data_IF_783392728098
#
_entry.id   IF_783392728098
#
_cell.length_a   1.000
_cell.length_b   1.000
_cell.length_c   1.000
_cell.angle_alpha   90.00
_cell.angle_beta   90.00
_cell.angle_gamma   90.00
#
_symmetry.space_group_name_H-M   'P 1'
#
loop_
_entity.id
_entity.type
_entity.pdbx_description
1 polymer ?
#
# COMPACT_ATOMS: atom_id res chain seq x y z
N UNK A 1 -2.41 11.00 5.47
CA UNK A 1 -2.63 9.79 4.87
C UNK A 1 -2.20 9.91 3.60
N UNK A 2 -2.36 11.06 2.53
CA UNK A 2 -1.40 11.39 1.43
C UNK A 2 0.10 11.50 1.18
N UNK A 3 0.78 11.57 2.44
CA UNK A 3 2.29 10.97 3.10
C UNK A 3 2.33 10.00 2.64
N UNK A 4 1.56 9.26 3.05
CA UNK A 4 1.95 7.54 2.94
C UNK A 4 2.00 7.10 1.85
N UNK A 5 1.09 7.33 0.60
CA UNK A 5 0.69 6.78 -0.46
C UNK A 5 1.86 7.53 -1.25
N UNK A 6 1.91 8.94 -1.72
CA UNK A 6 2.80 9.79 -2.70
C UNK A 6 4.05 9.76 -2.11
N UNK A 7 4.27 9.90 -0.78
CA UNK A 7 5.92 10.03 -0.18
C UNK A 7 7.08 9.33 -1.00
N UNK A 8 6.86 7.75 -0.51
CA UNK A 8 7.23 6.77 -1.11
C UNK A 8 7.43 6.33 -2.43
N UNK A 9 6.72 6.83 -3.28
CA UNK A 9 6.60 6.60 -4.70
C UNK A 9 6.77 7.84 -5.79
N UNK A 10 6.84 9.20 -4.78
CA UNK A 10 7.22 10.29 -5.93
C UNK A 10 9.41 9.92 -5.26
N UNK A 11 9.90 9.59 -3.83
CA UNK A 11 11.32 9.28 -3.91
C UNK A 11 11.99 8.57 -5.31
N UNK A 12 10.70 7.39 -5.49
CA UNK A 12 11.49 6.47 -6.22
C UNK A 12 11.09 6.66 -7.82
N UNK A 13 9.89 6.93 -8.08
CA UNK A 13 9.58 7.23 -9.45
C UNK A 13 9.99 8.74 -10.09
N UNK A 14 10.16 9.70 -8.79
CA UNK A 14 10.50 10.73 -9.49
C UNK A 14 9.53 11.64 -10.66
N UNK A 15 9.52 11.93 -11.65
CA UNK A 15 8.76 12.73 -12.45
C UNK A 15 8.11 11.84 -14.13
N UNK A 16 8.39 10.57 -13.72
CA UNK A 16 8.34 9.44 -15.05
C UNK A 16 7.16 8.85 -14.90
N UNK A 17 6.31 9.68 -15.82
CA UNK A 17 4.75 9.28 -16.52
C UNK A 17 4.28 8.12 -16.41
N UNK A 18 5.33 7.40 -17.11
CA UNK A 18 4.80 5.86 -16.95
C UNK A 18 4.65 5.17 -16.30
N UNK A 19 5.82 5.03 -14.89
CA UNK A 19 5.66 4.34 -13.84
C UNK A 19 4.54 4.91 -13.15
N UNK A 20 4.28 6.34 -12.70
CA UNK A 20 3.22 6.56 -12.16
C UNK A 20 1.69 5.84 -13.22
N UNK A 21 1.90 6.38 -14.06
CA UNK A 21 0.64 5.31 -14.96
C UNK A 21 0.20 3.89 -14.35
N UNK A 22 1.50 3.27 -14.46
CA UNK A 22 1.70 1.81 -14.32
C UNK A 22 1.06 1.33 -12.19
N UNK A 23 1.69 2.46 -11.75
CA UNK A 23 1.18 2.06 -10.38
C UNK A 23 -0.41 2.83 -9.93
N UNK A 24 -0.74 3.44 -10.72
CA UNK A 24 -2.18 3.82 -10.48
C UNK A 24 -3.38 2.93 -11.42
N UNK A 25 -2.52 2.31 -12.56
CA UNK A 25 -3.62 1.38 -13.54
C UNK A 25 -3.30 -0.22 -12.81
N UNK A 26 -3.23 -0.16 -11.15
CA UNK A 26 -3.26 -1.48 -10.85
C UNK A 26 -2.22 -2.48 -11.75
N UNK A 27 -1.28 -2.04 -12.40
CA UNK A 27 -0.88 -2.93 -13.86
C UNK A 27 0.16 -3.90 -13.14
N UNK A 28 0.84 -3.05 -11.76
CA UNK A 28 2.36 -4.05 -11.06
C UNK A 28 1.57 -4.97 -10.78
N UNK A 29 0.57 -5.50 -10.41
CA UNK A 29 0.41 -6.80 -9.73
C UNK A 29 0.15 -7.62 -10.77
N UNK A 30 -0.21 -7.42 -12.06
CA UNK A 30 -0.60 -8.81 -13.04
C UNK A 30 1.43 -8.39 -14.13
N UNK A 31 1.86 -7.83 -13.88
CA UNK A 31 3.53 -7.67 -14.62
C UNK A 31 4.74 -8.15 -13.46
N UNK A 32 4.91 -8.89 -12.85
CA UNK A 32 6.17 -9.19 -12.20
C UNK A 32 7.67 -8.58 -12.53
N UNK A 33 7.65 -7.24 -13.05
CA UNK A 33 9.19 -7.48 -13.80
C UNK A 33 10.19 -6.91 -12.58
N UNK A 34 9.60 -5.99 -11.48
CA UNK A 34 9.98 -5.29 -10.51
C UNK A 34 10.28 -5.65 -8.92
N UNK A 35 11.17 -5.80 -7.98
CA UNK A 35 10.68 -6.15 -6.58
C UNK A 35 10.77 -4.83 -6.18
N UNK A 36 11.01 -3.68 -6.66
CA UNK A 36 11.24 -2.04 -6.17
C UNK A 36 9.26 -1.88 -6.43
N UNK A 37 8.78 -2.47 -7.63
CA UNK A 37 7.25 -1.91 -7.46
C UNK A 37 6.56 -2.47 -6.62
N UNK A 38 6.70 -3.87 -5.68
CA UNK A 38 5.81 -4.22 -4.70
C UNK A 38 6.51 -3.83 -3.59
N UNK A 39 7.47 -3.28 -3.16
CA UNK A 39 7.47 -2.66 -2.01
C UNK A 39 6.87 -1.11 -1.73
N UNK A 40 6.89 -0.34 -3.04
CA UNK A 40 6.01 0.93 -3.02
C UNK A 40 4.70 0.87 -3.35
N UNK A 41 4.07 -0.07 -3.85
CA UNK A 41 2.62 0.02 -4.31
C UNK A 41 1.79 -1.01 -3.24
N UNK A 42 2.69 -1.85 -2.43
CA UNK A 42 1.62 -2.63 -1.52
C UNK A 42 1.15 -1.61 -0.23
N UNK A 43 2.41 -1.19 0.25
CA UNK A 43 2.15 -0.12 1.15
C UNK A 43 0.98 0.79 0.77
N UNK A 44 1.30 1.62 -0.49
CA UNK A 44 -0.27 2.53 -0.80
C UNK A 44 -1.14 2.03 -0.78
N UNK A 45 -1.56 1.09 -1.51
CA UNK A 45 -2.76 0.28 -1.48
C UNK A 45 -3.37 -0.17 -0.14
N UNK A 46 -2.51 -0.40 0.78
CA UNK A 46 -3.03 -1.16 1.85
C UNK A 46 -3.06 0.23 2.94
N UNK A 47 -2.54 1.63 2.60
CA UNK A 47 -3.08 2.75 3.23
C UNK A 47 -4.41 3.03 2.56
N UNK A 48 -4.92 3.02 1.66
CA UNK A 48 -6.30 3.49 1.05
C UNK A 48 -7.13 2.56 1.44
N UNK A 49 -7.11 1.29 1.21
CA UNK A 49 -8.02 0.51 2.12
C UNK A 49 -8.08 0.55 3.12
N UNK A 50 -7.09 0.31 4.13
CA UNK A 50 -7.33 1.08 5.58
C UNK A 50 -8.44 1.49 6.01
N UNK A 51 -7.71 3.11 5.42
CA UNK A 51 -8.36 4.24 5.64
C UNK A 51 -9.54 3.95 5.08
N UNK A 52 -10.44 3.43 4.05
CA UNK A 52 -11.63 2.80 4.08
C UNK A 52 -11.97 2.01 4.79
N UNK A 53 -11.40 1.02 5.28
CA UNK A 53 -11.91 0.14 6.41
C UNK A 53 -12.31 0.75 7.43
N UNK A 54 -11.39 1.44 7.92
CA UNK A 54 -11.00 2.56 9.05
C UNK A 54 -12.17 3.44 9.18
N UNK A 55 -12.95 4.20 7.97
CA UNK A 55 -14.55 5.15 7.70
C UNK A 55 -15.59 3.97 8.49
N UNK A 56 -15.63 2.45 8.42
CA UNK A 56 -16.70 2.01 8.75
C UNK A 56 -17.15 1.61 9.69
N UNK A 57 -16.12 2.09 10.74
CA UNK A 57 -17.20 2.21 12.38
C UNK A 57 -17.76 3.49 12.46
N UNK A 58 -17.87 4.42 11.71
CA UNK A 58 -17.74 5.90 11.91
C UNK A 58 -19.86 6.04 12.07
N UNK A 59 -20.24 5.69 10.62
CA UNK A 59 -21.94 5.14 10.78
C UNK A 59 -22.69 4.44 11.89
N UNK A 60 -22.74 3.93 12.75
CA UNK A 60 -22.31 3.24 13.86
C UNK A 60 -22.32 4.09 15.07
N UNK A 61 -21.82 5.68 15.30
CA UNK A 61 -21.56 6.54 16.12
C UNK A 61 -21.93 5.76 17.21
N UNK A 62 -21.59 5.50 18.07
CA UNK A 62 -21.65 4.92 19.97
C UNK A 62 -21.59 6.07 20.69
N UNK A 63 -21.03 7.08 19.93
CA UNK A 63 -20.52 8.32 20.60
C UNK A 63 -19.86 8.28 21.53
N UNK A 64 -18.48 7.64 20.89
CA UNK A 64 -17.54 7.22 21.46
C UNK A 64 -15.97 8.16 20.93
N UNK A 65 -15.35 8.87 21.68
CA UNK A 65 -14.53 9.40 21.31
C UNK A 65 -13.45 8.72 20.18
N UNK A 66 -12.96 7.57 19.66
CA UNK A 66 -12.52 7.39 18.79
C UNK A 66 -13.04 7.39 17.71
N UNK A 67 -14.30 7.37 17.36
CA UNK A 67 -14.93 7.59 16.21
C UNK A 67 -15.35 8.79 15.36
N UNK A 68 -14.56 10.13 16.04
CA UNK A 68 -15.07 11.40 15.60
C UNK A 68 -13.82 10.86 14.28
N UNK A 69 -14.17 12.13 13.26
CA UNK A 69 -13.79 12.27 12.07
C UNK A 69 -12.04 13.19 12.86
N UNK A 70 -11.09 12.73 11.99
CA UNK A 70 -10.88 11.49 11.49
C UNK A 70 -10.27 10.07 11.71
N UNK A 71 -10.05 10.42 13.17
CA UNK A 71 -9.98 9.54 14.07
C UNK A 71 -9.77 7.89 13.42
N UNK A 72 -10.51 6.91 13.24
CA UNK A 72 -11.05 5.84 13.21
C UNK A 72 -10.56 5.54 11.46
N UNK A 73 -10.27 6.68 10.80
CA UNK A 73 -9.55 6.58 9.72
C UNK A 73 -8.25 6.96 9.33
N UNK A 74 -7.81 7.25 10.43
CA UNK A 74 -6.05 7.53 10.29
C UNK A 74 -5.57 6.32 10.96
N UNK A 75 -6.35 5.83 12.44
CA UNK A 75 -5.70 4.58 12.21
C UNK A 75 -5.79 3.40 11.59
N UNK A 76 -7.21 3.25 10.85
CA UNK A 76 -7.43 2.26 9.83
C UNK A 76 -6.36 2.31 8.68
N UNK A 77 -5.47 3.55 8.32
CA UNK A 77 -4.51 4.32 7.14
C UNK A 77 -3.25 3.35 7.56
N UNK A 78 -2.99 3.76 8.61
CA UNK A 78 -1.89 3.68 9.59
C UNK A 78 -1.27 2.20 9.49
N UNK A 79 -2.65 1.36 9.86
CA UNK A 79 -2.42 -0.02 9.90
C UNK A 79 -2.61 -0.33 8.68
N UNK A 80 -3.55 -0.20 7.77
CA UNK A 80 -3.25 -0.85 6.43
C UNK A 80 -2.27 -0.65 5.77
N UNK A 81 -1.14 0.66 6.04
CA UNK A 81 0.06 1.05 5.73
C UNK A 81 1.20 -0.14 5.68
N UNK A 82 1.25 -0.40 7.06
CA UNK A 82 2.29 -1.42 7.86
C UNK A 82 1.79 -2.56 7.29
N UNK A 83 0.55 -2.99 7.38
CA UNK A 83 0.30 -4.17 6.46
C UNK A 83 0.29 -4.57 5.00
N UNK A 84 0.33 -3.38 3.74
CA UNK A 84 0.96 -3.32 2.48
C UNK A 84 2.71 -3.83 2.43
N UNK A 85 3.20 -2.89 4.17
CA UNK A 85 4.97 -3.33 4.28
C UNK A 85 4.83 -4.45 4.27
N UNK A 86 4.50 -5.33 5.14
CA UNK A 86 4.69 -6.88 5.40
C UNK A 86 4.37 -7.45 4.72
N UNK A 87 3.62 -7.39 3.85
CA UNK A 87 2.81 -8.25 2.38
C UNK A 87 4.39 -7.62 1.27
N UNK A 88 4.61 -6.88 1.07
CA UNK A 88 5.19 -6.17 -0.12
C UNK A 88 6.83 -6.84 0.03
N UNK A 89 7.47 -7.29 1.47
CA UNK A 89 8.35 -7.65 2.05
C UNK A 89 7.88 -9.75 1.61
N UNK A 90 7.16 -10.49 2.22
CA UNK A 90 6.73 -11.16 1.58
C UNK A 90 6.86 -12.10 0.36
N UNK A 91 6.06 -10.76 -0.74
CA UNK A 91 5.93 -10.60 -1.77
C UNK A 91 7.51 -11.32 -2.51
N UNK A 92 8.45 -10.12 -2.48
CA UNK A 92 9.36 -9.79 -2.44
C UNK A 92 10.06 -11.24 -2.40
N UNK A 93 9.96 -11.73 -0.89
CA UNK A 93 11.29 -12.79 -0.47
C UNK A 93 10.18 -14.11 -1.59
N UNK A 94 9.44 -13.92 -1.90
CA UNK A 94 8.66 -15.32 -2.54
C UNK A 94 9.36 -14.94 -4.06
N UNK A 95 9.37 -13.92 -4.66
CA UNK A 95 9.78 -13.37 -5.82
C UNK A 95 11.52 -14.16 -5.93
N UNK A 96 12.18 -13.32 -4.96
CA UNK A 96 13.86 -13.78 -5.11
C UNK A 96 13.89 -15.51 -4.94
N UNK A 97 12.92 -16.19 -4.32
CA UNK A 97 12.85 -17.23 -3.88
C UNK A 97 12.74 -18.76 -5.20
N UNK A 98 11.79 -17.82 -6.08
CA UNK A 98 11.56 -18.45 -7.10
C UNK A 98 12.68 -18.23 -8.43
N UNK A 99 13.17 -16.94 -8.26
CA UNK A 99 14.21 -16.74 -9.38
C UNK A 99 15.48 -17.35 -9.08
N UNK A 100 15.81 -17.24 -7.87
CA UNK A 100 17.02 -18.98 -7.45
C UNK A 100 16.17 -20.24 -8.07
N UNK A 101 15.06 -20.04 -7.70
CA UNK A 101 14.99 -22.28 -7.69
C UNK A 101 14.55 -22.53 -9.66
N UNK A 102 14.97 -21.02 -10.72
CA UNK A 102 15.20 -21.31 -11.66
C UNK A 102 16.57 -21.18 -12.25
N UNK A 103 16.94 -21.19 -11.69
CA UNK A 103 18.41 -20.45 -11.58
C UNK A 103 19.23 -22.03 -11.31
N UNK A 104 19.23 -23.17 -10.28
CA UNK A 104 19.44 -24.00 -10.37
C UNK A 104 18.50 -25.39 -11.17
#
# INVERSE_FOLDING_TARGET
MSLFTFVPAACVFGASRIDWQDVLSHSIYFTPTDVENYMISAPCHGAVLGAWLGAWPMPLDWERPWQEWPICVTYGAVAGYLFGMAVSLVLTALYKRRVRAKAD
#
